data_IF_982149878588
#
_entry.id   IF_982149878588
#
_cell.length_a   1.000
_cell.length_b   1.000
_cell.length_c   1.000
_cell.angle_alpha   90.00
_cell.angle_beta   90.00
_cell.angle_gamma   90.00
#
_symmetry.space_group_name_H-M   'P 1'
#
loop_
_entity.id
_entity.type
_entity.pdbx_description
1 polymer ?
#
# COMPACT_ATOMS: atom_id res chain seq x y z
N UNK A 1 14.47 -9.11 -18.38
CA UNK A 1 13.34 -8.25 -17.63
C UNK A 1 14.05 -7.68 -16.88
N UNK A 2 13.52 -6.33 -16.87
CA UNK A 2 13.46 -4.84 -15.62
C UNK A 2 13.04 -4.69 -14.95
N UNK A 3 13.40 -3.79 -14.13
CA UNK A 3 12.57 -3.39 -12.73
C UNK A 3 10.96 -3.19 -12.80
N UNK A 4 11.39 -2.17 -14.45
CA UNK A 4 10.34 -1.51 -14.65
C UNK A 4 8.97 -2.05 -15.32
N UNK A 5 9.27 -3.20 -15.65
CA UNK A 5 8.68 -4.56 -16.81
C UNK A 5 7.94 -4.95 -15.16
N UNK A 6 8.57 -5.71 -14.80
CA UNK A 6 8.18 -6.33 -13.29
C UNK A 6 7.12 -5.65 -12.42
N UNK A 7 7.49 -4.41 -11.97
CA UNK A 7 6.34 -3.49 -11.19
C UNK A 7 5.06 -3.53 -12.01
N UNK A 8 5.38 -2.70 -13.53
CA UNK A 8 4.29 -2.54 -14.45
C UNK A 8 3.22 -4.40 -14.09
N UNK A 9 3.90 -5.63 -14.89
CA UNK A 9 3.06 -6.23 -14.51
C UNK A 9 2.34 -6.58 -12.93
N UNK A 10 3.37 -6.57 -11.90
CA UNK A 10 2.80 -6.54 -10.60
C UNK A 10 1.36 -5.18 -10.58
N UNK A 11 1.68 -4.75 -10.80
CA UNK A 11 0.95 -3.60 -10.79
C UNK A 11 -0.55 -3.48 -11.44
N UNK A 12 -0.09 -4.22 -12.99
CA UNK A 12 -1.88 -4.44 -13.24
C UNK A 12 -2.31 -5.49 -12.76
N UNK A 13 -1.48 -6.39 -12.11
CA UNK A 13 -2.73 -7.47 -11.91
C UNK A 13 -3.52 -7.31 -10.65
N UNK A 14 -2.82 -6.34 -9.75
CA UNK A 14 -3.56 -5.79 -8.60
C UNK A 14 -4.64 -4.42 -9.16
N UNK A 15 -5.30 -4.31 -10.57
CA UNK A 15 -5.63 -2.98 -11.12
C UNK A 15 -6.98 -3.60 -12.01
N UNK A 16 -6.20 -4.65 -12.69
CA UNK A 16 -7.08 -5.43 -13.55
C UNK A 16 -7.53 -6.82 -12.83
N UNK A 17 -8.85 -7.00 -12.41
CA UNK A 17 -9.59 -8.12 -11.82
C UNK A 17 -9.53 -9.46 -12.96
N UNK A 18 -9.79 -9.11 -14.42
CA UNK A 18 -9.66 -9.98 -15.48
C UNK A 18 -8.33 -10.53 -15.61
N UNK A 19 -7.42 -10.27 -15.16
CA UNK A 19 -6.00 -11.11 -15.99
C UNK A 19 -6.25 -12.60 -14.91
N UNK A 20 -5.58 -13.68 -15.71
CA UNK A 20 -5.22 -14.45 -15.34
C UNK A 20 -4.76 -15.07 -14.29
N UNK A 21 -4.74 -16.27 -13.27
CA UNK A 21 -4.56 -16.35 -12.07
C UNK A 21 -2.51 -16.73 -12.54
N UNK A 22 -2.42 -17.44 -13.78
CA UNK A 22 -1.46 -17.80 -13.52
C UNK A 22 -0.54 -16.30 -14.34
N UNK A 23 -0.79 -14.83 -14.69
CA UNK A 23 -0.41 -13.97 -14.72
C UNK A 23 -0.76 -13.42 -13.64
N UNK A 24 -1.03 -13.36 -12.71
CA UNK A 24 -0.86 -12.41 -11.30
C UNK A 24 -0.47 -13.33 -10.49
N UNK A 25 0.12 -14.92 -10.28
CA UNK A 25 0.92 -15.63 -10.10
C UNK A 25 2.72 -15.25 -10.60
N UNK A 26 2.51 -15.08 -11.51
CA UNK A 26 3.88 -14.24 -12.23
C UNK A 26 4.34 -13.63 -11.83
N UNK A 27 3.51 -12.30 -12.16
CA UNK A 27 3.90 -11.28 -11.58
C UNK A 27 3.94 -10.91 -10.25
N UNK A 28 3.59 -11.66 -9.44
CA UNK A 28 3.88 -11.85 -7.80
C UNK A 28 5.01 -12.24 -7.43
N UNK A 29 5.70 -13.44 -8.36
CA UNK A 29 6.94 -13.63 -8.36
C UNK A 29 8.11 -13.16 -8.91
N UNK A 30 7.86 -12.24 -10.22
CA UNK A 30 9.08 -11.36 -10.66
C UNK A 30 9.28 -10.43 -9.22
N UNK A 31 8.20 -9.39 -8.74
CA UNK A 31 8.47 -8.39 -8.16
C UNK A 31 8.92 -9.31 -6.66
N UNK A 32 8.59 -10.14 -6.05
CA UNK A 32 9.36 -11.06 -5.16
C UNK A 32 11.00 -11.29 -5.33
N UNK A 33 11.20 -11.95 -6.22
CA UNK A 33 12.52 -11.85 -6.88
C UNK A 33 13.15 -11.20 -7.51
N UNK A 34 13.21 -9.67 -7.34
CA UNK A 34 13.55 -8.35 -7.40
C UNK A 34 13.67 -8.19 -5.90
N UNK A 35 12.87 -8.16 -4.98
CA UNK A 35 12.86 -7.48 -3.40
C UNK A 35 14.50 -8.51 -2.84
N UNK A 36 14.39 -9.77 -3.33
CA UNK A 36 15.59 -10.42 -2.91
C UNK A 36 17.16 -10.27 -3.74
N UNK A 37 16.61 -9.74 -4.94
CA UNK A 37 18.13 -9.68 -5.54
C UNK A 37 18.72 -8.27 -5.71
N UNK A 38 17.80 -7.44 -5.29
CA UNK A 38 17.95 -6.18 -5.18
C UNK A 38 17.35 -5.15 -3.75
N UNK A 39 17.33 -6.03 -3.01
CA UNK A 39 16.56 -5.30 -1.31
C UNK A 39 16.92 -3.97 -0.88
N UNK A 40 18.03 -3.55 -1.61
CA UNK A 40 17.91 -1.42 -1.33
C UNK A 40 16.77 -0.93 -1.86
N UNK A 41 17.03 -1.93 -3.14
CA UNK A 41 15.89 -0.80 -4.31
C UNK A 41 14.57 -0.79 -4.16
N UNK A 42 14.19 -2.34 -3.42
CA UNK A 42 12.68 -2.76 -3.10
C UNK A 42 12.54 -1.85 -2.29
N UNK A 43 13.17 -1.75 -0.88
CA UNK A 43 12.92 -1.19 0.30
C UNK A 43 12.69 0.43 -0.25
N UNK A 44 13.22 0.87 -1.03
CA UNK A 44 12.67 2.95 -1.31
C UNK A 44 11.72 2.13 -2.38
N UNK A 45 11.33 1.79 -3.53
CA UNK A 45 10.59 1.83 -3.60
C UNK A 45 8.84 1.43 -2.88
N UNK A 46 8.69 0.61 -2.12
CA UNK A 46 8.26 0.35 -0.96
C UNK A 46 7.57 1.02 -0.31
N UNK A 47 8.83 1.81 0.13
CA UNK A 47 8.30 3.01 1.53
C UNK A 47 7.91 4.02 0.47
N UNK A 48 8.39 4.41 -0.39
CA UNK A 48 7.83 5.42 -1.49
C UNK A 48 6.65 5.25 -1.83
N UNK A 49 6.15 4.05 -2.57
CA UNK A 49 4.90 3.54 -2.78
C UNK A 49 3.51 4.14 -1.32
N UNK A 50 4.24 3.01 -0.28
CA UNK A 50 3.09 3.41 0.72
C UNK A 50 3.22 4.70 1.24
N UNK A 51 4.21 5.51 1.71
CA UNK A 51 3.46 6.34 2.21
C UNK A 51 2.67 7.18 1.19
N UNK A 52 2.77 7.84 -0.17
CA UNK A 52 2.58 8.06 -1.06
C UNK A 52 0.85 7.47 -1.07
N UNK A 53 0.89 6.27 -1.09
CA UNK A 53 -0.72 6.01 -0.80
C UNK A 53 -1.33 6.35 0.37
N UNK A 54 -0.74 6.38 1.13
CA UNK A 54 -1.60 6.82 2.90
C UNK A 54 -1.56 8.07 2.92
N UNK A 55 -0.70 8.90 2.13
CA UNK A 55 -0.79 10.14 2.79
C UNK A 55 -1.49 11.37 1.79
N UNK A 56 -2.08 10.10 0.42
CA UNK A 56 -3.39 10.39 -0.42
C UNK A 56 -4.53 10.43 0.06
N UNK A 57 -4.50 9.46 1.38
CA UNK A 57 -6.48 9.35 1.81
C UNK A 57 -6.98 10.74 2.15
N UNK A 58 -7.93 10.41 2.41
CA UNK A 58 -8.44 11.52 3.60
C UNK A 58 -8.35 11.91 4.62
N UNK A 59 -7.39 13.32 5.16
CA UNK A 59 -6.94 13.47 5.92
C UNK A 59 -7.72 12.90 7.61
N UNK A 60 -8.75 12.99 7.26
CA UNK A 60 -9.85 12.27 8.49
C UNK A 60 -10.15 10.80 8.60
N UNK A 61 -9.62 10.28 7.71
CA UNK A 61 -9.98 8.63 7.57
C UNK A 61 -8.96 8.10 8.67
N UNK A 62 -9.66 7.45 9.69
CA UNK A 62 -9.23 6.77 10.63
C UNK A 62 -7.59 5.52 9.95
N UNK A 63 -8.24 5.48 8.92
CA UNK A 63 -6.71 4.39 8.70
C UNK A 63 -5.73 4.91 8.51
N UNK A 64 -5.75 6.09 7.85
CA UNK A 64 -4.61 7.05 8.17
C UNK A 64 -3.86 7.80 9.21
N UNK A 65 -5.29 7.53 10.30
CA UNK A 65 -4.49 8.32 11.75
C UNK A 65 -4.35 7.05 12.69
N UNK A 66 -3.62 6.47 12.01
CA UNK A 66 -3.17 4.94 13.30
C UNK A 66 -2.74 5.14 14.54
N UNK A 67 -2.60 4.58 15.48
CA UNK A 67 -2.08 4.74 16.50
C UNK A 67 -1.11 3.51 17.40
N UNK A 68 0.19 3.63 18.17
CA UNK A 68 0.49 2.79 18.98
C UNK A 68 -0.08 2.31 20.50
N UNK A 69 -0.83 1.46 20.27
CA UNK A 69 -0.98 1.03 21.79
C UNK A 69 -0.60 -0.36 22.34
N UNK A 70 0.33 -0.15 23.03
CA UNK A 70 0.94 -1.43 23.92
C UNK A 70 2.04 -2.21 23.15
N UNK A 71 2.01 -1.70 21.56
CA UNK A 71 3.20 -2.20 20.81
C UNK A 71 1.79 -3.02 19.81
N UNK A 72 1.24 -2.72 19.78
CA UNK A 72 0.13 -3.17 18.86
C UNK A 72 -0.74 -1.86 17.51
N UNK A 73 -0.96 -2.15 16.87
CA UNK A 73 -1.35 -0.80 15.71
C UNK A 73 -2.75 -0.83 16.00
N UNK A 74 -3.51 0.67 15.95
CA UNK A 74 -5.08 0.49 16.62
C UNK A 74 -5.31 2.08 15.85
N UNK A 75 -7.23 1.56 15.27
CA UNK A 75 -7.17 3.59 15.36
C UNK A 75 -7.71 3.81 16.12
N UNK A 76 -7.96 5.32 15.70
CA UNK A 76 -8.46 6.25 16.65
C UNK A 76 -9.38 5.77 17.47
N UNK A 77 -9.97 4.88 17.47
CA UNK A 77 -11.20 4.50 18.33
C UNK A 77 -10.42 3.41 19.98
N UNK A 78 -9.18 3.47 19.43
CA UNK A 78 -8.60 2.09 19.99
C UNK A 78 -8.84 0.67 19.09
N UNK A 79 -9.72 0.52 18.43
CA UNK A 79 -9.66 -0.42 17.93
C UNK A 79 -8.34 -0.99 17.32
N UNK A 80 -8.24 -2.61 17.36
CA UNK A 80 -7.16 -3.20 16.81
C UNK A 80 -6.84 -3.11 14.89
N UNK A 81 -6.22 -2.65 14.21
CA UNK A 81 -5.47 -2.35 13.08
C UNK A 81 -5.04 -3.44 12.43
N UNK A 82 -5.35 -4.05 10.79
CA UNK A 82 -5.33 -5.17 10.41
C UNK A 82 -5.98 -6.12 10.21
N UNK A 83 -7.58 -6.07 10.38
CA UNK A 83 -8.14 -7.01 10.05
C UNK A 83 -9.46 -6.36 8.46
N UNK A 84 -10.10 -6.99 8.43
CA UNK A 84 -11.33 -6.69 7.69
C UNK A 84 -12.29 -5.77 8.46
N UNK A 85 -12.58 -5.86 9.28
CA UNK A 85 -13.36 -4.78 10.22
C UNK A 85 -13.05 -3.66 10.35
N UNK A 86 -11.82 -2.89 10.19
CA UNK A 86 -11.15 -1.93 9.43
C UNK A 86 -11.92 -1.34 8.56
N UNK A 87 -12.60 -1.62 7.92
CA UNK A 87 -13.57 -1.12 6.70
C UNK A 87 -14.74 -1.19 7.09
N UNK A 88 -15.32 -1.75 7.83
CA UNK A 88 -16.68 -1.23 8.09
C UNK A 88 -17.37 -0.59 8.40
N UNK A 89 -16.18 0.29 8.47
CA UNK A 89 -16.63 1.94 8.49
C UNK A 89 -17.21 2.49 7.30
N UNK A 90 -16.95 2.18 6.08
CA UNK A 90 -17.44 2.71 4.76
C UNK A 90 -17.79 1.63 3.81
N UNK A 91 -18.27 0.16 4.35
CA UNK A 91 -18.89 -1.04 3.82
C UNK A 91 -19.62 -1.62 5.05
N UNK A 92 -20.18 -2.78 4.08
CA UNK A 92 -21.47 -3.14 5.41
C UNK A 92 -20.82 -3.96 5.82
N UNK A 93 -21.24 -4.35 6.76
CA UNK A 93 -20.49 -5.77 7.75
C UNK A 93 -21.35 -7.04 6.99
N UNK A 94 -20.61 -8.21 6.57
CA UNK A 94 -20.96 -9.16 5.62
C UNK A 94 -21.94 -10.30 6.38
N UNK A 95 -22.89 -10.70 5.93
CA UNK A 95 -24.18 -11.59 6.88
C UNK A 95 -23.14 -12.86 7.64
N UNK A 96 -22.22 -13.67 6.78
CA UNK A 96 -21.75 -14.41 7.11
C UNK A 96 -20.07 -14.41 8.04
N UNK A 97 -20.22 -13.29 8.14
CA UNK A 97 -18.79 -12.91 8.82
C UNK A 97 -17.66 -13.11 8.08
N UNK A 98 -17.59 -13.87 7.14
CA UNK A 98 -16.34 -14.18 6.52
C UNK A 98 -16.03 -13.15 5.51
N UNK A 99 -15.27 -12.62 5.59
CA UNK A 99 -14.42 -11.51 4.32
C UNK A 99 -14.79 -11.96 3.25
N UNK A 100 -13.85 -13.60 2.95
CA UNK A 100 -13.60 -14.14 1.95
C UNK A 100 -14.92 -14.38 0.59
N UNK A 101 -16.18 -14.18 1.07
CA UNK A 101 -17.88 -14.44 0.40
C UNK A 101 -17.74 -13.18 0.22
N UNK A 102 -17.36 -12.26 0.62
CA UNK A 102 -17.87 -11.07 0.15
C UNK A 102 -17.05 -10.31 -0.37
N UNK A 103 -17.73 -9.34 -1.72
CA UNK A 103 -16.99 -9.21 -3.05
C UNK A 103 -16.58 -7.98 -2.81
N UNK A 104 -16.91 -7.10 -1.79
CA UNK A 104 -16.51 -5.77 -1.14
C UNK A 104 -14.84 -5.80 -0.22
N UNK A 105 -15.03 -7.07 0.44
CA UNK A 105 -14.30 -7.03 1.29
C UNK A 105 -13.01 -8.48 1.46
N UNK A 106 -13.32 -9.25 0.29
CA UNK A 106 -12.56 -10.13 -0.51
C UNK A 106 -11.00 -9.73 -0.12
N UNK A 107 -10.81 -8.63 -0.60
CA UNK A 107 -9.19 -8.08 -0.97
C UNK A 107 -8.68 -8.03 0.91
N UNK A 108 -9.31 -7.96 1.90
CA UNK A 108 -8.88 -7.69 2.99
C UNK A 108 -9.20 -9.12 4.21
N UNK A 109 -9.86 -10.33 3.07
CA UNK A 109 -9.48 -11.94 3.85
C UNK A 109 -8.85 -12.22 4.71
N UNK A 110 -7.59 -11.92 3.90
CA UNK A 110 -6.48 -12.06 5.26
C UNK A 110 -6.03 -11.17 5.36
N UNK A 111 -5.97 -11.10 6.87
CA UNK A 111 -5.47 -10.18 7.93
C UNK A 111 -3.85 -9.65 7.89
N UNK A 112 -3.79 -8.47 7.91
CA UNK A 112 -2.21 -7.73 7.91
C UNK A 112 -1.68 -8.66 9.06
N UNK A 113 0.02 -9.03 8.92
CA UNK A 113 0.80 -9.10 9.83
C UNK A 113 1.24 -8.34 10.77
N UNK A 114 1.60 -8.51 12.47
CA UNK A 114 2.11 -7.66 12.92
C UNK A 114 2.93 -6.60 12.20
N UNK A 115 3.78 -6.97 11.42
CA UNK A 115 5.05 -6.17 10.65
C UNK A 115 4.45 -5.37 9.53
N UNK A 116 3.35 -6.34 8.97
CA UNK A 116 3.18 -5.13 7.65
C UNK A 116 2.35 -4.22 8.45
N UNK A 117 1.16 -4.26 9.64
CA UNK A 117 0.49 -3.15 10.42
C UNK A 117 1.36 -2.08 10.90
N UNK A 118 3.12 -2.56 11.59
CA UNK A 118 4.05 -1.77 11.81
C UNK A 118 4.37 -0.78 10.32
N UNK A 119 4.52 -1.39 9.45
CA UNK A 119 5.02 -0.79 8.39
C UNK A 119 3.82 0.23 7.67
N UNK A 120 2.74 0.18 8.27
CA UNK A 120 1.45 0.94 7.52
C UNK A 120 2.29 2.20 8.89
N UNK A 121 1.67 1.85 9.99
CA UNK A 121 1.89 2.95 10.84
C UNK A 121 3.46 3.87 10.86
N UNK A 122 4.39 3.34 10.19
CA UNK A 122 5.36 4.15 9.78
C UNK A 122 5.38 5.12 8.37
N UNK A 123 4.51 4.99 8.09
CA UNK A 123 4.05 5.46 6.27
C UNK A 123 3.54 6.53 6.69
N UNK A 124 2.98 6.84 8.25
CA UNK A 124 2.42 8.20 8.66
C UNK A 124 3.49 9.02 8.85
N UNK A 125 4.32 8.46 9.49
CA UNK A 125 5.74 9.38 9.36
C UNK A 125 6.29 10.08 8.05
N UNK A 126 6.01 9.24 7.03
CA UNK A 126 7.26 9.59 5.71
C UNK A 126 7.74 8.21 5.65
N UNK A 127 8.34 8.71 4.15
CA UNK A 127 9.37 6.86 4.09
C UNK A 127 10.50 6.65 4.62
N UNK A 128 11.28 7.59 5.28
CA UNK A 128 12.90 7.42 5.73
C UNK A 128 11.93 6.77 6.97
N UNK A 129 11.05 6.34 7.86
CA UNK A 129 10.32 5.58 8.76
C UNK A 129 9.89 4.19 8.29
N UNK A 130 9.29 4.25 7.05
CA UNK A 130 9.10 3.05 6.71
C UNK A 130 10.64 2.28 5.80
N UNK A 131 11.38 3.12 5.73
CA UNK A 131 12.66 2.31 5.19
C UNK A 131 13.10 1.47 6.38
N UNK A 132 13.55 2.53 7.75
CA UNK A 132 14.29 1.77 8.60
C UNK A 132 12.93 0.99 9.10
N UNK A 133 11.47 0.83 9.20
CA UNK A 133 10.98 -0.44 9.38
C UNK A 133 11.48 -1.96 8.82
N UNK A 134 11.67 -1.17 7.52
CA UNK A 134 11.85 -2.03 6.48
C UNK A 134 13.57 -2.97 6.23
N UNK A 135 14.44 -2.25 6.87
CA UNK A 135 15.83 -2.39 7.14
C UNK A 135 15.93 -3.33 8.16
N UNK A 136 14.93 -3.82 8.94
CA UNK A 136 14.75 -4.96 10.38
C UNK A 136 14.61 -6.02 10.13
N UNK A 137 14.41 -6.29 8.72
CA UNK A 137 13.76 -7.61 7.90
C UNK A 137 15.03 -8.01 6.83
N UNK A 138 14.90 -9.34 7.26
CA UNK A 138 15.61 -10.27 6.50
C UNK A 138 15.54 -10.44 4.82
N UNK A 139 16.54 -10.52 4.75
CA UNK A 139 16.46 -10.39 3.01
C UNK A 139 15.69 -10.86 2.42
N UNK A 140 14.58 -10.47 1.00
CA UNK A 140 13.47 -11.03 0.76
C UNK A 140 12.42 -11.76 1.80
N UNK A 141 12.52 -10.86 2.70
CA UNK A 141 11.66 -11.03 3.87
C UNK A 141 10.61 -9.81 3.59
N UNK A 142 11.13 -8.70 3.22
CA UNK A 142 10.38 -7.34 3.24
C UNK A 142 9.70 -7.49 1.89
N UNK A 143 8.90 -8.32 0.70
CA UNK A 143 8.25 -8.63 0.07
C UNK A 143 7.22 -8.61 0.70
N UNK A 144 7.29 -9.87 1.54
CA UNK A 144 5.78 -10.41 2.94
C UNK A 144 5.18 -9.60 3.72
N UNK A 145 6.00 -8.64 3.87
CA UNK A 145 5.86 -7.60 4.81
C UNK A 145 5.25 -6.12 4.25
N UNK A 146 5.65 -5.55 3.41
CA UNK A 146 5.37 -4.09 2.62
C UNK A 146 4.36 -4.46 1.49
N UNK A 147 4.06 -5.65 1.03
CA UNK A 147 2.89 -5.34 -0.33
C UNK A 147 1.49 -5.80 0.17
N UNK A 148 1.70 -6.21 1.43
CA UNK A 148 0.22 -6.38 1.97
C UNK A 148 -0.04 -5.16 2.69
N UNK A 149 0.75 -4.35 3.21
CA UNK A 149 0.69 -3.31 3.42
C UNK A 149 0.36 -2.06 2.23
N UNK A 150 0.97 -2.26 1.22
CA UNK A 150 0.78 -1.22 -0.07
C UNK A 150 -1.39 -1.86 -0.51
N UNK A 151 -1.59 -3.20 -0.63
CA UNK A 151 -2.29 -3.48 -1.26
C UNK A 151 -3.18 -3.45 -0.56
N UNK A 152 -3.61 -3.55 1.16
CA UNK A 152 -4.36 -2.56 1.61
C UNK A 152 -4.71 -1.14 1.43
N UNK A 153 -3.42 -0.17 0.90
CA UNK A 153 -3.46 1.19 0.68
C UNK A 153 -4.23 1.70 -0.27
N UNK A 154 -3.77 0.62 -1.36
CA UNK A 154 -4.41 0.56 -2.80
C UNK A 154 -6.47 0.28 -2.32
N UNK A 155 -6.49 -0.58 -1.60
CA UNK A 155 -7.89 -1.40 -1.30
C UNK A 155 -8.62 0.23 -0.96
N UNK A 156 -8.00 0.63 0.17
CA UNK A 156 -9.02 1.47 1.03
C UNK A 156 -8.96 2.89 0.30
N UNK A 157 -8.19 3.59 -0.88
CA UNK A 157 -7.64 4.52 -1.62
C UNK A 157 -8.98 4.25 -2.91
N UNK A 158 -9.16 2.99 -3.17
CA UNK A 158 -10.73 3.18 -4.31
C UNK A 158 -11.77 2.64 -3.66
N UNK A 159 -12.05 2.34 -2.20
CA UNK A 159 -13.28 3.07 -1.52
C UNK A 159 -13.46 4.56 -1.47
N UNK A 160 -12.94 5.43 -1.94
CA UNK A 160 -12.93 6.80 -2.56
C UNK A 160 -13.04 7.19 -3.92
N UNK A 161 -11.82 6.41 -4.18
CA UNK A 161 -11.34 6.80 -5.84
C UNK A 161 -12.41 6.22 -6.99
N UNK A 162 -12.69 5.01 -6.59
CA UNK A 162 -13.51 3.80 -7.22
C UNK A 162 -12.47 3.08 -7.94
N UNK A 163 -12.75 1.99 -8.73
CA UNK A 163 -11.85 0.71 -9.25
C UNK A 163 -11.03 1.41 -9.89
N UNK A 164 -10.94 2.28 -10.85
CA UNK A 164 -10.25 2.60 -11.97
C UNK A 164 -9.49 4.01 -11.45
N UNK A 165 -8.81 3.59 -10.23
CA UNK A 165 -7.93 4.97 -9.55
C UNK A 165 -6.75 4.66 -10.33
N UNK A 166 -6.59 5.84 -11.05
CA UNK A 166 -5.45 5.76 -12.16
C UNK A 166 -4.30 6.35 -11.21
N UNK A 167 -3.99 6.82 -10.09
CA UNK A 167 -3.20 7.48 -9.06
C UNK A 167 -2.29 6.13 -8.56
N UNK A 168 -3.15 4.77 -8.45
CA UNK A 168 -2.69 4.05 -8.01
C UNK A 168 -1.23 3.41 -8.73
N UNK A 169 -1.47 2.98 -10.41
CA UNK A 169 -0.36 2.85 -11.34
C UNK A 169 0.73 3.68 -11.66
N UNK A 170 0.05 4.94 -11.45
CA UNK A 170 0.94 6.20 -11.97
C UNK A 170 1.92 6.04 -10.51
N UNK A 171 1.86 6.24 -9.60
CA UNK A 171 2.53 6.08 -8.05
C UNK A 171 3.71 4.70 -8.01
N UNK A 172 2.71 3.55 -8.09
CA UNK A 172 4.25 2.05 -8.73
C UNK A 172 4.94 2.28 -9.46
N UNK A 173 4.70 3.39 -11.06
CA UNK A 173 5.40 3.09 -12.01
C UNK A 173 6.76 3.98 -11.92
N UNK A 174 6.07 5.50 -11.22
CA UNK A 174 7.18 6.96 -11.04
C UNK A 174 7.94 6.43 -9.97
N UNK A 175 7.64 5.70 -8.82
CA UNK A 175 9.00 5.44 -7.71
C UNK A 175 9.77 3.85 -8.53
N UNK A 176 9.88 3.36 -9.68
CA UNK A 176 11.11 2.72 -10.02
C UNK A 176 11.83 3.31 -10.32
N UNK A 177 11.84 4.59 -10.93
CA UNK A 177 12.70 5.38 -11.43
C UNK A 177 13.49 6.08 -10.04
N UNK A 178 12.22 6.91 -9.10
CA UNK A 178 12.92 7.31 -8.22
C UNK A 178 13.87 6.63 -7.19
N UNK A 179 13.33 5.39 -7.41
CA UNK A 179 13.89 4.55 -6.17
C UNK A 179 15.83 4.24 -6.68
N UNK A 180 15.47 4.32 -8.00
CA UNK A 180 16.99 3.90 -8.48
C UNK A 180 17.89 5.25 -8.40
N UNK A 181 17.05 6.47 -8.61
CA UNK A 181 17.97 7.86 -8.61
C UNK A 181 18.07 7.83 -7.37
N UNK A 182 17.31 7.63 -6.16
CA UNK A 182 17.69 7.36 -4.84
C UNK A 182 19.20 6.73 -4.49
N UNK A 183 18.93 5.40 -4.80
CA UNK A 183 19.63 4.43 -4.13
C UNK A 183 21.10 5.14 -5.32
N UNK A 184 21.42 5.60 -6.18
CA UNK A 184 22.70 6.12 -6.76
C UNK A 184 22.95 7.61 -6.50
N UNK A 185 22.25 7.60 -5.40
CA UNK A 185 22.54 9.33 -5.08
C UNK A 185 22.38 10.41 -6.09
N UNK A 186 21.67 10.26 -6.84
CA UNK A 186 21.27 11.20 -8.18
C UNK A 186 20.01 12.11 -7.99
N UNK A 187 20.09 13.27 -8.51
CA UNK A 187 18.84 14.21 -8.61
C UNK A 187 17.76 13.66 -9.24
N UNK A 188 16.91 13.91 -8.21
CA UNK A 188 15.03 13.70 -9.10
C UNK A 188 14.01 14.78 -8.74
N UNK A 189 13.16 14.55 -9.63
CA UNK A 189 12.18 16.11 -10.22
C UNK A 189 11.16 15.46 -8.42
N UNK A 190 11.95 16.18 -6.90
CA UNK A 190 11.01 16.27 -5.61
C UNK A 190 9.68 17.12 -5.89
N UNK A 191 9.54 17.80 -7.08
CA UNK A 191 8.41 19.26 -6.93
C UNK A 191 7.66 18.32 -7.79
N UNK A 192 7.90 17.61 -8.99
CA UNK A 192 7.21 16.80 -9.98
C UNK A 192 6.30 15.61 -9.01
N UNK A 193 7.13 14.98 -8.08
CA UNK A 193 6.41 14.06 -7.12
C UNK A 193 5.73 14.60 -6.32
N UNK A 194 5.95 16.04 -6.10
CA UNK A 194 5.02 16.28 -5.01
C UNK A 194 4.04 17.07 -5.66
N UNK A 195 3.70 17.37 -6.93
CA UNK A 195 2.54 17.91 -7.32
C UNK A 195 1.70 16.45 -7.84
N UNK A 196 1.98 15.75 -8.25
CA UNK A 196 1.40 13.92 -8.41
C UNK A 196 0.75 14.23 -7.25
N UNK A 197 1.55 13.79 -6.55
CA UNK A 197 0.50 13.79 -4.78
C UNK A 197 -0.15 14.16 -4.51
N UNK A 198 0.12 15.73 -5.05
CA UNK A 198 -1.02 16.63 -4.62
C UNK A 198 -2.46 16.77 -4.99
N UNK A 199 -2.30 16.57 -6.53
CA UNK A 199 -3.25 16.36 -7.66
C UNK A 199 -3.96 15.13 -7.17
N UNK A 200 -3.55 14.15 -6.66
CA UNK A 200 -4.04 12.32 -6.52
C UNK A 200 -4.97 12.44 -4.70
N UNK A 201 -4.67 13.31 -4.28
CA UNK A 201 -5.26 13.04 -2.73
C UNK A 201 -6.91 13.03 -2.84
N UNK A 202 -7.36 12.37 -1.88
CA UNK A 202 -9.16 11.92 -1.74
C UNK A 202 -9.29 13.46 -1.38
N UNK A 203 -10.31 13.87 -1.34
CA UNK A 203 -10.83 15.49 -1.26
C UNK A 203 -11.15 15.26 0.37
N UNK A 204 -10.61 16.43 0.90
CA UNK A 204 -10.90 15.98 2.68
C UNK A 204 -12.48 16.15 2.91
N UNK A 205 -12.83 15.10 4.03
CA UNK A 205 -14.16 14.76 4.45
C UNK A 205 -14.99 14.07 3.60
N UNK A 206 -14.12 13.20 2.78
CA UNK A 206 -15.26 12.22 1.98
C UNK A 206 -15.32 11.09 2.78
N UNK A 207 -14.42 11.13 3.55
CA UNK A 207 -14.71 9.93 4.42
C UNK A 207 -16.17 10.07 5.44
N UNK A 208 -16.17 11.07 6.00
CA UNK A 208 -17.13 11.45 6.66
C UNK A 208 -18.85 11.30 5.63
N UNK A 209 -18.63 11.40 4.62
CA UNK A 209 -19.71 11.90 3.30
C UNK A 209 -19.86 10.07 3.39
N UNK A 210 -19.13 8.60 3.10
CA UNK A 210 -19.25 8.14 2.87
C UNK A 210 -19.45 7.08 4.47
N UNK A 211 -19.36 7.63 5.78
CA UNK A 211 -18.78 6.43 6.39
C UNK A 211 -20.88 6.93 7.34
#
# INVERSE_FOLDING_TARGET
MTIREAVSRWTISRCEPLVSDEYRASASDELRRISSTDPQWFRLWASGVLTDLVETLDPEDPWRNTGDQEGAVVLPDGSPFGDWRNATDLLPVPSEADPSLDVGLAALAQPLSPASSRVWLAAQSGRDAVLEALDGIDVGGAYSVAVPAIEWAMFRRRLFMGQEDAYIPQVCTAWTARAEHIARSEPWDESGAARLRAGSRVEPGSWRLLA
#
